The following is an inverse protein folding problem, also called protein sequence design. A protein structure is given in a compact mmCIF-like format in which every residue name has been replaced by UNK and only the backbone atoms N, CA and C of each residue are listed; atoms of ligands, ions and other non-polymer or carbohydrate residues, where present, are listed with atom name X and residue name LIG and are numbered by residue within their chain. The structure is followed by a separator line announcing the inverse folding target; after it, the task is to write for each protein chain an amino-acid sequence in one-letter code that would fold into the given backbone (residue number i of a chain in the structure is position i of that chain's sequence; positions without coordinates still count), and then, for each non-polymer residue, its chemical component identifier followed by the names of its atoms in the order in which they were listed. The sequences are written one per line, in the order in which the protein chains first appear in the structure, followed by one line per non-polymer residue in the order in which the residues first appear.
data_IF_580650792270
#
_entry.id   IF_580650792270
#
_cell.length_a   1.000
_cell.length_b   1.000
_cell.length_c   1.000
_cell.angle_alpha   90.00
_cell.angle_beta   90.00
_cell.angle_gamma   90.00
#
_symmetry.space_group_name_H-M   'P 1'
#
loop_
_entity.id
_entity.type
_entity.pdbx_description
1 polymer ?
#
# COMPACT_ATOMS: atom_id res chain seq x y z
N UNK A 1 21.88 -0.46 -8.78
CA UNK A 1 20.17 0.50 -9.09
C UNK A 1 19.94 0.96 -7.78
N UNK A 2 18.96 2.17 -8.44
CA UNK A 2 18.77 2.59 -7.03
C UNK A 2 17.18 0.82 -7.05
N UNK A 3 16.71 0.87 -5.59
CA UNK A 3 15.55 -0.10 -5.31
C UNK A 3 14.16 0.64 -5.97
N UNK A 4 13.83 -0.40 -6.48
CA UNK A 4 12.50 -0.04 -7.85
C UNK A 4 11.39 0.56 -7.54
N UNK A 5 10.56 1.25 -7.21
CA UNK A 5 9.40 2.06 -7.18
C UNK A 5 8.51 1.32 -6.79
N UNK A 6 7.71 1.06 -5.95
CA UNK A 6 6.35 0.06 -5.70
C UNK A 6 5.64 -0.01 -6.99
N UNK A 7 4.73 1.25 -7.04
CA UNK A 7 4.03 1.01 -8.50
C UNK A 7 4.27 0.35 -9.78
N UNK A 8 5.96 -0.13 -10.12
CA UNK A 8 5.85 -0.56 -11.16
C UNK A 8 5.52 -2.24 -10.73
N UNK A 9 5.61 -3.15 -9.36
CA UNK A 9 4.93 -4.19 -9.17
C UNK A 9 3.32 -4.17 -8.98
N UNK A 10 2.74 -2.53 -9.41
CA UNK A 10 1.03 -3.01 -9.74
C UNK A 10 1.08 -3.19 -11.02
N UNK A 11 -0.31 -4.13 -10.95
CA UNK A 11 -1.35 -4.41 -12.46
C UNK A 11 -1.60 -3.14 -12.86
N UNK A 12 -1.99 -2.10 -12.43
CA UNK A 12 -3.24 -0.82 -12.38
C UNK A 12 -2.62 -0.13 -11.85
N UNK A 13 -1.28 0.98 -12.08
CA UNK A 13 -0.70 1.92 -11.69
C UNK A 13 -1.32 3.37 -11.53
N UNK A 14 -2.31 3.40 -12.86
CA UNK A 14 -2.43 4.47 -13.58
C UNK A 14 -3.41 5.17 -12.36
N UNK A 15 -4.42 4.86 -11.63
CA UNK A 15 -5.35 5.97 -10.54
C UNK A 15 -3.43 6.46 -9.65
N UNK A 16 -2.85 5.90 -9.55
CA UNK A 16 -1.72 6.41 -8.27
C UNK A 16 -1.04 7.32 -9.16
N UNK A 17 -0.78 7.22 -10.46
CA UNK A 17 -0.04 7.96 -11.02
C UNK A 17 -0.33 9.61 -11.68
N UNK A 18 -2.21 9.22 -11.26
CA UNK A 18 -3.27 10.54 -11.73
C UNK A 18 -2.72 11.32 -10.93
N UNK A 19 -2.70 10.79 -9.67
CA UNK A 19 -2.65 11.82 -8.00
C UNK A 19 -1.34 12.17 -7.80
N UNK A 20 -0.12 11.29 -8.05
CA UNK A 20 1.64 11.71 -7.76
C UNK A 20 2.54 12.00 -8.92
N UNK A 21 1.68 11.99 -10.19
CA UNK A 21 2.58 11.79 -11.48
C UNK A 21 3.54 10.48 -11.43
N UNK A 22 5.16 11.32 -11.64
CA UNK A 22 6.20 10.11 -12.03
C UNK A 22 6.58 9.39 -10.91
N UNK A 23 6.64 10.10 -9.96
CA UNK A 23 7.30 9.84 -8.87
C UNK A 23 6.26 9.89 -7.34
N UNK A 24 5.54 8.73 -7.34
CA UNK A 24 5.14 8.51 -5.74
C UNK A 24 5.45 8.26 -4.40
N UNK A 25 5.31 8.78 -3.67
CA UNK A 25 5.56 8.63 -2.13
C UNK A 25 6.57 7.23 -2.20
N UNK A 26 7.62 7.19 -1.62
CA UNK A 26 8.28 5.40 -0.96
C UNK A 26 7.11 5.29 0.31
N UNK A 27 7.04 4.21 0.40
CA UNK A 27 6.12 3.44 1.61
C UNK A 27 6.81 3.08 3.05
N UNK A 28 7.79 4.37 3.31
CA UNK A 28 8.25 4.43 4.55
C UNK A 28 7.85 5.38 5.44
N UNK A 29 7.81 4.74 6.74
CA UNK A 29 6.99 5.39 7.90
C UNK A 29 5.74 5.28 7.52
N UNK A 30 5.15 4.75 6.87
CA UNK A 30 3.46 4.70 6.47
C UNK A 30 2.44 4.36 6.97
N UNK A 31 1.34 5.01 7.90
CA UNK A 31 0.54 4.48 8.54
C UNK A 31 0.05 3.19 8.28
N UNK A 32 -0.17 1.92 8.72
CA UNK A 32 -0.60 0.71 8.67
C UNK A 32 -2.56 0.77 9.42
N UNK A 33 -3.02 1.01 8.59
CA UNK A 33 -4.94 1.59 8.71
C UNK A 33 -5.78 -0.18 8.77
N UNK A 34 -5.45 -1.39 8.15
CA UNK A 34 -6.06 -2.42 7.94
C UNK A 34 -5.12 -3.62 7.25
N UNK A 35 -5.45 -4.52 7.93
CA UNK A 35 -5.03 -5.80 6.97
C UNK A 35 -6.11 -6.68 7.29
N UNK A 36 -6.48 -7.16 5.89
CA UNK A 36 -7.83 -8.19 5.75
C UNK A 36 -7.40 -8.96 4.44
N UNK A 37 -7.27 -10.43 5.13
CA UNK A 37 -7.49 -11.74 4.68
C UNK A 37 -8.91 -12.23 4.04
N UNK A 38 -8.83 -12.61 3.31
CA UNK A 38 -10.14 -12.98 2.82
C UNK A 38 -9.73 -14.50 1.73
N UNK A 39 -10.71 -15.41 2.23
CA UNK A 39 -10.50 -16.54 1.68
C UNK A 39 -10.76 -17.31 0.18
N UNK A 40 -12.05 -16.47 -0.24
CA UNK A 40 -12.49 -16.85 -1.28
C UNK A 40 -11.58 -15.84 -2.39
N UNK A 41 -10.69 -17.01 -3.00
CA UNK A 41 -9.52 -16.17 -3.93
C UNK A 41 -8.66 -15.46 -2.68
N UNK A 42 -7.40 -15.97 -2.21
CA UNK A 42 -6.69 -16.35 -1.08
C UNK A 42 -5.83 -14.72 -1.58
N UNK A 43 -6.93 -13.69 -0.46
CA UNK A 43 -6.05 -12.38 -1.01
C UNK A 43 -6.34 -11.79 0.86
N UNK A 44 -4.62 -11.04 0.46
CA UNK A 44 -4.03 -9.71 1.57
C UNK A 44 -4.54 -8.56 1.12
N UNK A 45 -5.56 -7.92 2.01
CA UNK A 45 -5.77 -6.37 1.31
C UNK A 45 -4.60 -5.64 2.98
N UNK A 46 -3.94 -4.38 1.91
CA UNK A 46 -3.61 -4.03 2.71
C UNK A 46 -3.48 -2.28 2.81
N UNK A 47 -4.59 -1.44 3.78
CA UNK A 47 -5.06 -0.13 3.48
C UNK A 47 -4.12 0.58 4.46
N UNK A 48 -3.18 1.65 3.68
CA UNK A 48 -2.40 2.77 4.38
C UNK A 48 -2.75 3.93 3.88
N UNK A 49 -2.21 4.93 4.56
CA UNK A 49 -2.01 6.07 4.45
C UNK A 49 -0.82 6.51 3.91
N UNK A 50 -0.62 7.47 2.97
CA UNK A 50 -0.05 8.28 2.05
C UNK A 50 0.23 9.76 2.31
N UNK A 51 1.26 10.35 2.38
CA UNK A 51 1.64 11.61 2.52
C UNK A 51 0.65 12.56 1.21
N UNK A 52 0.21 13.41 1.78
CA UNK A 52 -0.41 14.07 0.81
C UNK A 52 0.15 14.70 -0.45
N UNK A 53 -0.44 14.53 -1.58
CA UNK A 53 0.58 15.13 -3.30
C UNK A 53 0.10 16.87 -2.94
N UNK A 54 1.87 17.16 -3.48
CA UNK A 54 2.04 18.10 -2.98
C UNK A 54 0.99 19.07 -4.43
N UNK A 55 0.33 18.20 -5.46
CA UNK A 55 -0.40 19.07 -6.62
C UNK A 55 -1.91 18.12 -6.49
N UNK A 56 -2.49 18.43 -5.49
CA UNK A 56 -3.91 17.73 -5.07
C UNK A 56 -5.06 17.74 -6.36
N UNK A 57 -5.87 16.59 -6.74
CA UNK A 57 -6.82 16.92 -7.31
C UNK A 57 -7.70 17.82 -6.75
N UNK A 58 -8.34 19.04 -7.56
CA UNK A 58 -8.96 20.14 -6.97
C UNK A 58 -9.66 20.07 -6.16
N UNK A 59 -10.83 19.02 -6.30
CA UNK A 59 -11.86 18.54 -5.29
C UNK A 59 -11.42 18.25 -3.87
N UNK A 60 -10.08 17.61 -3.76
CA UNK A 60 -9.40 16.88 -2.42
C UNK A 60 -8.82 18.77 -1.87
N UNK A 61 -8.69 19.53 -2.28
CA UNK A 61 -8.13 21.16 -1.80
C UNK A 61 -9.39 21.68 -1.47
N UNK A 62 -10.57 21.66 -2.02
CA UNK A 62 -11.47 22.53 -1.59
C UNK A 62 -12.10 21.62 -0.71
N UNK A 63 -12.27 20.71 -0.60
CA UNK A 63 -12.65 19.63 0.84
C UNK A 63 -11.46 19.70 1.69
N UNK A 64 -10.68 20.48 2.04
CA UNK A 64 -9.76 19.93 3.07
C UNK A 64 -8.99 19.36 3.54
N UNK A 65 -8.75 18.38 2.22
CA UNK A 65 -8.45 16.58 2.82
C UNK A 65 -6.69 17.29 3.27
N UNK A 66 -6.05 16.06 3.97
CA UNK A 66 -4.63 16.40 4.24
C UNK A 66 -4.29 14.93 3.83
N UNK A 67 -4.94 13.87 3.87
CA UNK A 67 -4.33 12.80 4.11
C UNK A 67 -4.74 11.60 2.59
N UNK A 68 -3.94 11.18 2.10
CA UNK A 68 -4.36 10.02 1.15
C UNK A 68 -4.39 8.56 1.59
N UNK A 69 -5.13 7.92 1.33
CA UNK A 69 -5.63 6.50 1.93
C UNK A 69 -5.50 5.46 0.45
N UNK A 70 -4.43 4.84 0.66
CA UNK A 70 -4.77 3.77 -0.58
C UNK A 70 -4.81 2.55 0.02
N UNK A 71 -5.43 1.37 -0.86
CA UNK A 71 -5.34 0.10 -0.44
C UNK A 71 -4.86 -0.93 -1.62
N UNK A 72 -3.83 -1.77 -1.26
CA UNK A 72 -3.19 -2.73 -2.01
C UNK A 72 -3.86 -3.78 -1.24
N UNK A 73 -4.01 -4.54 -2.72
CA UNK A 73 -4.74 -6.09 -2.60
C UNK A 73 -4.09 -6.74 -3.66
N UNK A 74 -3.20 -7.83 -2.55
CA UNK A 74 -2.50 -9.19 -3.30
C UNK A 74 -3.37 -10.24 -3.26
N UNK A 75 -3.38 -10.57 -4.35
CA UNK A 75 -4.26 -11.92 -4.94
C UNK A 75 -3.52 -13.26 -5.58
N UNK A 76 -4.10 -13.90 -4.93
CA UNK A 76 -3.63 -15.75 -5.10
C UNK A 76 -2.79 -15.62 -4.44
N UNK A 77 -2.65 -15.59 -3.01
CA UNK A 77 -1.81 -16.18 -2.32
C UNK A 77 -1.11 -16.70 -2.20
N UNK A 78 0.03 -17.45 -1.57
CA UNK A 78 0.88 -18.56 -1.83
C UNK A 78 1.43 -18.69 -0.45
N UNK A 79 1.85 -17.66 0.35
CA UNK A 79 2.45 -17.69 1.51
C UNK A 79 2.10 -16.50 2.11
N UNK A 80 1.77 -16.54 3.85
CA UNK A 80 1.65 -15.42 4.63
C UNK A 80 2.08 -16.03 5.92
N UNK A 81 2.99 -14.66 6.41
CA UNK A 81 3.51 -14.91 7.62
C UNK A 81 2.96 -13.67 8.43
N UNK A 82 2.71 -13.74 9.94
CA UNK A 82 2.17 -12.64 10.42
C UNK A 82 2.63 -12.89 11.79
N UNK A 83 3.58 -11.55 12.18
CA UNK A 83 4.09 -11.76 13.46
C UNK A 83 3.74 -10.52 14.60
N UNK A 84 3.36 -10.64 15.38
CA UNK A 84 2.62 -9.76 16.65
C UNK A 84 1.64 -8.78 15.75
N UNK A 85 1.07 -7.80 16.20
CA UNK A 85 0.13 -7.06 15.99
C UNK A 85 -0.38 -5.86 17.04
N UNK A 86 0.25 -4.69 16.47
CA UNK A 86 -0.44 -3.30 17.85
C UNK A 86 -1.45 -2.68 17.30
N UNK A 87 -1.30 -1.79 17.71
CA UNK A 87 -2.14 -0.08 17.62
C UNK A 87 -0.97 0.73 17.10
N UNK A 88 -1.67 1.75 16.06
CA UNK A 88 -1.16 2.47 16.15
C UNK A 88 0.20 2.47 14.83
N UNK A 89 -0.11 1.49 14.11
CA UNK A 89 1.33 0.87 13.48
C UNK A 89 1.70 1.65 12.25
N UNK A 90 3.11 2.29 12.43
CA UNK A 90 3.57 2.76 11.47
C UNK A 90 5.12 1.89 10.99
N UNK A 91 4.96 1.89 9.50
CA UNK A 91 5.40 0.36 8.87
C UNK A 91 6.21 1.17 7.56
N UNK A 92 7.21 0.26 7.77
CA UNK A 92 8.08 0.56 6.01
C UNK A 92 7.37 -0.80 5.40
N UNK A 93 6.99 -0.51 4.34
CA UNK A 93 6.37 -1.62 3.42
C UNK A 93 7.10 -1.56 1.90
N UNK A 94 7.88 -3.11 1.38
CA UNK A 94 8.73 -2.94 0.02
C UNK A 94 8.13 -3.92 -0.63
N UNK A 95 7.68 -3.71 -1.82
CA UNK A 95 7.13 -4.66 -2.73
C UNK A 95 8.61 -5.23 -3.70
N UNK A 96 8.61 -6.57 -4.09
CA UNK A 96 9.93 -7.52 -4.69
C UNK A 96 9.01 -8.14 -5.43
N UNK A 97 10.13 -8.40 -6.74
CA UNK A 97 9.66 -9.47 -7.46
C UNK A 97 9.99 -10.54 -6.54
N UNK A 98 8.90 -11.97 -7.31
CA UNK A 98 9.34 -12.90 -6.78
C UNK A 98 8.79 -14.04 -7.36
N UNK A 99 9.43 -14.85 -8.58
CA UNK A 99 9.30 -15.51 -9.55
C UNK A 99 8.50 -14.82 -10.48
N UNK A 100 7.15 -15.52 -10.81
CA UNK A 100 6.31 -14.69 -11.77
C UNK A 100 4.89 -14.01 -10.69
N UNK A 101 5.60 -13.61 -9.11
CA UNK A 101 4.37 -12.63 -8.50
C UNK A 101 5.13 -11.70 -7.84
N UNK A 102 4.62 -11.44 -6.82
CA UNK A 102 5.18 -10.11 -5.79
C UNK A 102 5.65 -10.63 -4.31
N UNK A 103 6.70 -10.33 -3.86
CA UNK A 103 6.41 -10.49 -2.21
C UNK A 103 6.11 -9.17 -1.69
N UNK A 104 5.72 -9.13 -0.52
CA UNK A 104 5.40 -7.86 0.21
C UNK A 104 5.90 -7.82 1.35
N UNK A 105 7.33 -7.10 1.94
CA UNK A 105 7.32 -7.10 3.46
C UNK A 105 7.00 -5.98 4.29
N UNK A 106 6.06 -6.17 5.34
CA UNK A 106 5.84 -4.92 5.94
C UNK A 106 6.25 -5.06 7.66
N UNK A 107 7.40 -4.37 7.70
CA UNK A 107 7.97 -3.99 8.96
C UNK A 107 8.10 -2.50 9.97
N UNK A 108 7.31 -3.05 11.24
CA UNK A 108 6.26 -2.40 12.49
C UNK A 108 7.59 -2.54 13.26
N UNK A 109 7.88 -2.18 14.53
CA UNK A 109 7.87 -2.37 15.68
C UNK A 109 6.84 -3.10 16.23
N UNK A 110 7.54 -4.41 16.68
CA UNK A 110 6.25 -5.77 16.82
C UNK A 110 5.30 -6.15 16.11
N UNK A 111 5.43 -5.28 15.06
CA UNK A 111 4.48 -6.13 13.76
C UNK A 111 5.45 -6.39 12.26
N UNK A 112 5.31 -7.92 11.78
CA UNK A 112 6.06 -7.97 11.17
C UNK A 112 4.82 -9.09 9.73
N UNK A 113 4.78 -8.44 8.83
CA UNK A 113 3.84 -8.85 7.94
C UNK A 113 4.76 -9.45 6.87
N UNK A 114 4.78 -10.48 6.28
CA UNK A 114 5.15 -11.28 5.09
C UNK A 114 4.86 -12.06 4.06
N UNK A 115 4.36 -11.28 2.79
CA UNK A 115 3.48 -12.47 2.18
C UNK A 115 3.61 -12.82 0.38
N UNK A 116 3.57 -13.65 -0.24
CA UNK A 116 3.68 -14.02 -1.49
C UNK A 116 2.67 -13.80 -2.37
N UNK A 117 2.06 -13.04 -3.41
CA UNK A 117 1.58 -12.97 -4.08
C UNK A 117 1.38 -13.24 -5.59
N UNK A 118 0.16 -13.70 -5.98
CA UNK A 118 0.36 -13.61 -8.02
C UNK A 118 0.60 -12.33 -8.25
N UNK A 119 -0.60 -11.54 -7.88
CA UNK A 119 -0.31 -9.98 -8.53
C UNK A 119 -0.99 -9.01 -7.21
N UNK A 120 -0.57 -8.00 -7.47
CA UNK A 120 -0.91 -6.80 -6.29
C UNK A 120 -1.39 -5.92 -7.43
N UNK A 121 -2.88 -5.36 -6.79
CA UNK A 121 -3.09 -3.98 -7.61
C UNK A 121 -3.78 -2.66 -6.70
N UNK A 122 -3.93 -1.55 -7.37
CA UNK A 122 -4.44 -0.56 -6.19
C UNK A 122 -5.97 -0.73 -6.64
N UNK A 123 -6.69 -1.31 -5.32
CA UNK A 123 -7.87 -1.40 -4.50
C UNK A 123 -9.10 0.14 -4.45
N UNK A 124 -8.12 0.65 -3.89
CA UNK A 124 -8.81 2.20 -3.82
C UNK A 124 -7.76 3.26 -3.70
N UNK A 125 -7.71 4.22 -4.08
CA UNK A 125 -7.09 5.57 -3.93
C UNK A 125 -8.33 6.48 -3.18
N UNK A 126 -8.37 7.06 -2.35
CA UNK A 126 -9.06 8.02 -1.83
C UNK A 126 -8.20 9.35 -0.75
N UNK A 127 -8.82 10.35 -0.20
CA UNK A 127 -8.59 11.12 0.31
C UNK A 127 -9.32 11.74 1.45
N UNK A 128 -9.09 12.36 2.54
CA UNK A 128 -9.82 12.45 3.61
C UNK A 128 -9.06 13.32 4.69
N UNK A 129 -9.80 14.22 5.27
CA UNK A 129 -9.31 15.10 6.44
C UNK A 129 -9.06 13.93 7.51
N UNK A 130 -7.29 13.90 8.25
CA UNK A 130 -7.35 13.45 9.45
C UNK A 130 -7.75 14.41 10.54
N UNK A 131 -8.25 13.97 11.77
CA UNK A 131 -8.50 15.03 12.95
C UNK A 131 -7.15 15.16 13.45
#
# INVERSE_FOLDING_TARGET
MPPEPWPTHLVNPQGLKAIYGAKPPPLTAVRLRQLTLHEDGPALTLRLDLPYPADPPWKWAAQGFNTVQTELAFTGLSALTLHGFGTEITADVTLTAAGDGVAVHVTAPGTTVEAVARTVYLAALRAYAQE
#
